data_IF_052830976995
#
_entry.id   IF_052830976995
#
_cell.length_a   1.000
_cell.length_b   1.000
_cell.length_c   1.000
_cell.angle_alpha   90.00
_cell.angle_beta   90.00
_cell.angle_gamma   90.00
#
_symmetry.space_group_name_H-M   'P 1'
#
loop_
_entity.id
_entity.type
_entity.pdbx_description
1 polymer ?
#
# COMPACT_ATOMS: atom_id res chain seq x y z
N UNK A 1 0.62 22.67 6.38
CA UNK A 1 0.16 22.05 5.73
C UNK A 1 0.41 20.86 5.88
N UNK A 2 -0.06 19.67 5.94
CA UNK A 2 0.82 17.98 5.34
C UNK A 2 0.43 17.95 3.87
N UNK A 3 1.24 16.94 3.14
CA UNK A 3 1.73 16.94 1.81
C UNK A 3 0.22 16.07 1.64
N UNK A 4 -0.39 15.33 2.32
CA UNK A 4 -1.84 15.06 2.42
C UNK A 4 -2.85 15.68 2.12
N UNK A 5 -2.97 17.03 2.59
CA UNK A 5 -4.14 18.07 2.55
C UNK A 5 -3.96 18.76 1.09
N UNK A 6 -2.56 18.93 0.68
CA UNK A 6 -2.41 19.86 -0.94
C UNK A 6 -2.69 19.03 -1.96
N UNK A 7 -2.69 17.61 -1.93
CA UNK A 7 -2.92 16.58 -2.60
C UNK A 7 -4.40 16.26 -2.71
N UNK A 8 -5.37 16.72 -1.37
CA UNK A 8 -6.70 15.87 -1.76
C UNK A 8 -7.11 17.50 -2.36
N UNK A 9 -6.61 18.52 -2.19
CA UNK A 9 -7.22 19.63 -2.58
C UNK A 9 -7.27 20.11 -3.66
N UNK A 10 -5.91 19.30 -4.54
CA UNK A 10 -5.88 19.23 -6.18
C UNK A 10 -6.35 18.84 -6.74
N UNK A 11 -6.73 17.21 -6.08
CA UNK A 11 -7.79 16.47 -6.37
C UNK A 11 -9.48 17.39 -6.28
N UNK A 12 -9.81 17.84 -5.54
CA UNK A 12 -11.44 18.62 -5.30
C UNK A 12 -11.32 19.62 -6.56
N UNK A 13 -10.41 20.02 -7.17
CA UNK A 13 -9.50 21.03 -7.82
C UNK A 13 -9.82 20.95 -9.26
N UNK A 14 -9.37 19.94 -10.07
CA UNK A 14 -8.96 19.38 -11.00
C UNK A 14 -9.34 18.03 -11.91
N UNK A 15 -10.08 17.24 -10.31
CA UNK A 15 -10.50 16.10 -10.41
C UNK A 15 -9.34 14.79 -10.53
N UNK A 16 -8.86 14.21 -12.30
CA UNK A 16 -7.69 13.14 -12.02
C UNK A 16 -6.71 13.96 -12.03
N UNK A 17 -5.38 13.43 -11.51
CA UNK A 17 -3.98 13.90 -11.54
C UNK A 17 -3.11 13.25 -11.61
N UNK A 18 -2.33 13.32 -12.96
CA UNK A 18 -1.12 12.75 -13.15
C UNK A 18 0.58 12.51 -12.85
N UNK A 19 1.15 11.86 -12.73
CA UNK A 19 2.22 11.24 -11.69
C UNK A 19 3.38 12.37 -12.01
N UNK A 20 3.67 12.47 -12.83
CA UNK A 20 4.23 14.06 -13.30
C UNK A 20 3.73 15.00 -12.56
N UNK A 21 2.36 15.45 -12.36
CA UNK A 21 2.00 17.09 -11.71
C UNK A 21 2.30 16.61 -9.95
N UNK A 22 1.72 14.97 -9.69
CA UNK A 22 2.20 15.25 -8.18
C UNK A 22 3.67 15.39 -8.13
N UNK A 23 4.39 15.04 -8.94
CA UNK A 23 5.85 14.30 -8.54
C UNK A 23 6.80 16.19 -8.76
N UNK A 24 5.90 17.12 -9.73
CA UNK A 24 6.50 18.30 -9.39
C UNK A 24 6.11 19.16 -8.43
N UNK A 25 4.81 18.98 -7.54
CA UNK A 25 3.95 19.49 -6.66
C UNK A 25 4.79 19.42 -5.05
N UNK A 26 5.81 18.03 -4.92
CA UNK A 26 6.18 17.52 -3.52
C UNK A 26 7.60 17.13 -3.53
N UNK A 27 7.72 17.40 -4.66
CA UNK A 27 9.52 17.47 -4.63
C UNK A 27 9.80 15.54 -4.39
N UNK A 28 8.67 14.45 -4.00
CA UNK A 28 9.14 12.74 -4.15
C UNK A 28 8.50 12.69 -5.01
N UNK A 29 8.92 11.45 -6.19
CA UNK A 29 8.41 10.93 -6.61
C UNK A 29 7.12 9.59 -6.05
N UNK A 30 5.87 9.97 -5.49
CA UNK A 30 4.66 9.07 -4.98
C UNK A 30 4.35 8.64 -5.89
N UNK A 31 4.50 7.53 -6.03
CA UNK A 31 3.10 6.60 -7.01
C UNK A 31 2.22 6.35 -5.44
N UNK A 32 0.73 6.93 -5.83
CA UNK A 32 -0.07 6.64 -4.80
C UNK A 32 -0.67 5.20 -5.99
N UNK A 33 -1.10 4.26 -5.45
CA UNK A 33 -1.15 2.77 -5.72
C UNK A 33 -2.51 3.02 -4.77
N UNK A 34 -3.86 3.02 -5.40
CA UNK A 34 -4.86 3.18 -4.99
C UNK A 34 -5.48 1.50 -5.06
N UNK A 35 -5.05 0.52 -3.50
CA UNK A 35 -5.51 -0.58 -3.57
C UNK A 35 -7.10 -0.36 -3.60
N UNK A 36 -7.75 0.23 -4.70
CA UNK A 36 -9.07 0.00 -5.17
C UNK A 36 -9.38 -1.73 -5.42
N UNK A 37 -9.68 -2.45 -4.52
CA UNK A 37 -9.74 -3.54 -4.28
C UNK A 37 -11.10 -3.95 -4.81
N UNK A 38 -10.81 -3.98 -5.91
CA UNK A 38 -12.30 -4.32 -7.03
C UNK A 38 -13.31 -5.18 -6.29
N UNK A 39 -13.01 -5.76 -5.35
CA UNK A 39 -14.03 -6.74 -4.44
C UNK A 39 -13.74 -6.26 -3.13
N UNK A 40 -14.65 -5.38 -2.71
CA UNK A 40 -14.85 -5.30 -1.06
C UNK A 40 -15.01 -7.01 -0.71
N UNK A 41 -14.02 -7.08 0.51
CA UNK A 41 -14.32 -8.45 1.33
C UNK A 41 -13.02 -8.44 2.23
N UNK A 42 -12.79 -10.17 1.92
CA UNK A 42 -11.61 -10.60 3.11
C UNK A 42 -10.90 -11.39 2.04
N UNK A 43 -9.32 -10.30 2.48
CA UNK A 43 -8.22 -10.91 2.07
C UNK A 43 -7.95 -12.04 2.57
N UNK A 44 -7.55 -13.68 2.12
CA UNK A 44 -6.96 -14.50 2.74
C UNK A 44 -5.33 -14.98 2.26
N UNK A 45 -5.16 -14.88 1.04
CA UNK A 45 -4.61 -15.98 0.03
C UNK A 45 -3.24 -15.19 -0.36
N UNK A 46 -2.51 -15.98 -0.74
CA UNK A 46 -0.75 -15.17 -1.44
C UNK A 46 -1.02 -15.21 -2.65
N UNK A 47 -2.09 -15.86 -2.98
CA UNK A 47 -2.17 -15.18 -4.47
C UNK A 47 -3.06 -14.33 -4.97
N UNK A 48 -4.40 -13.63 -4.44
CA UNK A 48 -4.13 -12.39 -3.84
C UNK A 48 -3.66 -11.28 -4.18
N UNK A 49 -2.76 -11.60 -2.88
CA UNK A 49 -1.68 -10.48 -2.56
C UNK A 49 -0.52 -10.06 -3.81
N UNK A 50 -0.48 -11.40 -4.82
CA UNK A 50 0.61 -11.06 -5.96
C UNK A 50 0.04 -10.66 -7.39
N UNK A 51 -1.48 -11.03 -6.89
CA UNK A 51 -2.09 -10.13 -8.11
C UNK A 51 -2.10 -8.76 -7.60
N UNK A 52 -2.38 -7.78 -6.81
CA UNK A 52 -2.62 -6.61 -6.72
C UNK A 52 -0.79 -6.05 -6.60
N UNK A 53 0.31 -6.88 -6.19
CA UNK A 53 1.43 -6.21 -6.52
C UNK A 53 2.31 -6.52 -7.70
N UNK A 54 1.53 -6.85 -8.59
CA UNK A 54 2.10 -7.04 -10.12
C UNK A 54 2.41 -6.13 -10.83
N UNK A 55 3.64 -5.61 -11.09
CA UNK A 55 3.77 -4.14 -11.86
C UNK A 55 4.31 -3.49 -10.58
N UNK A 56 4.10 -3.03 -9.40
CA UNK A 56 4.56 -2.42 -8.70
C UNK A 56 6.12 -1.95 -8.20
N UNK A 57 6.88 -3.46 -8.87
CA UNK A 57 8.10 -3.28 -8.35
C UNK A 57 8.95 -2.02 -9.13
N UNK A 58 8.48 -1.27 -9.96
CA UNK A 58 9.06 -0.33 -10.66
C UNK A 58 8.69 0.71 -9.78
N UNK A 59 8.07 1.17 -8.86
CA UNK A 59 8.15 2.26 -7.95
C UNK A 59 8.85 2.04 -6.55
N UNK A 60 8.45 3.51 -6.38
CA UNK A 60 9.67 3.51 -4.94
C UNK A 60 9.06 3.57 -3.47
N UNK A 61 8.03 4.17 -3.71
CA UNK A 61 6.63 3.98 -2.58
C UNK A 61 5.88 3.50 -2.88
N UNK A 62 5.02 2.45 -2.21
CA UNK A 62 3.45 2.00 -2.25
C UNK A 62 2.78 1.87 -1.15
N UNK A 63 1.36 3.05 -1.39
CA UNK A 63 0.53 2.68 -0.18
C UNK A 63 -0.62 1.80 -0.10
N UNK A 64 -0.98 1.05 0.51
CA UNK A 64 -1.79 0.44 0.89
C UNK A 64 -2.47 1.11 1.55
N UNK A 65 -4.50 1.45 0.81
CA UNK A 65 -5.32 1.77 1.13
C UNK A 65 -6.06 0.38 1.68
N UNK A 66 -6.42 0.43 3.05
CA UNK A 66 -7.65 -0.93 3.72
C UNK A 66 -8.56 0.07 4.12
N UNK A 67 -9.27 0.68 3.22
CA UNK A 67 -10.51 1.14 3.11
C UNK A 67 -11.79 -0.19 2.70
N UNK A 68 -12.70 -0.42 3.93
CA UNK A 68 -13.15 -1.32 3.37
C UNK A 68 -13.03 -2.66 3.62
N UNK A 69 -11.63 -3.05 3.81
CA UNK A 69 -11.14 -3.94 4.25
C UNK A 69 -11.27 -4.95 5.79
N UNK A 70 -12.39 -5.57 6.32
CA UNK A 70 -12.34 -5.82 7.80
C UNK A 70 -10.79 -6.91 7.47
N UNK A 71 -10.81 -7.20 7.19
CA UNK A 71 -10.12 -8.59 7.70
C UNK A 71 -8.93 -8.97 6.79
N UNK A 72 -7.42 -9.50 6.68
CA UNK A 72 -6.36 -9.57 5.96
C UNK A 72 -6.16 -11.12 6.92
N UNK A 73 -5.65 -12.07 5.47
CA UNK A 73 -5.12 -13.53 6.16
C UNK A 73 -3.66 -13.51 6.09
N UNK A 74 -2.64 -14.23 7.03
CA UNK A 74 -1.75 -14.48 7.72
C UNK A 74 -1.27 -14.95 6.27
N UNK A 75 -1.20 -15.40 5.15
CA UNK A 75 -0.71 -15.56 4.29
C UNK A 75 -0.40 -14.27 3.01
N UNK A 76 -1.84 -13.53 3.22
CA UNK A 76 -1.88 -12.24 2.07
C UNK A 76 -0.70 -11.30 3.27
N UNK A 77 -0.92 -10.72 4.11
CA UNK A 77 0.05 -10.34 4.91
C UNK A 77 1.80 -10.26 4.69
N UNK A 78 2.03 -11.85 5.21
CA UNK A 78 3.31 -12.77 4.67
C UNK A 78 4.12 -12.38 3.53
N UNK A 79 3.11 -12.46 1.97
CA UNK A 79 3.51 -12.19 0.99
C UNK A 79 3.69 -10.65 0.28
N UNK A 80 3.03 -9.64 1.40
CA UNK A 80 3.30 -8.19 0.96
C UNK A 80 4.43 -7.91 1.71
N UNK A 81 4.50 -8.06 3.59
CA UNK A 81 5.29 -8.11 4.37
C UNK A 81 6.94 -8.11 4.51
N UNK A 82 6.83 -9.09 4.28
CA UNK A 82 7.83 -10.62 3.96
C UNK A 82 8.53 -10.87 2.87
N UNK A 83 7.90 -11.38 1.92
CA UNK A 83 8.58 -12.24 0.57
C UNK A 83 8.64 -10.70 -0.38
N UNK A 84 7.53 -10.14 -0.89
CA UNK A 84 7.90 -8.52 -1.52
C UNK A 84 8.42 -7.43 -0.98
N UNK A 85 8.62 -7.64 0.24
CA UNK A 85 9.49 -6.27 0.62
C UNK A 85 10.74 -6.49 0.50
N UNK A 86 11.04 -8.16 0.75
CA UNK A 86 12.56 -8.62 1.25
C UNK A 86 12.79 -8.59 -0.50
N UNK A 87 12.33 -8.81 -1.53
CA UNK A 87 12.41 -9.12 -3.04
C UNK A 87 12.79 -7.56 -3.21
N UNK A 88 11.84 -6.71 -3.03
CA UNK A 88 12.05 -5.38 -3.21
C UNK A 88 12.43 -4.44 -2.25
N UNK A 89 13.83 -4.41 -1.69
CA UNK A 89 13.72 -4.19 0.01
C UNK A 89 13.95 -2.41 -0.24
N UNK A 90 14.49 -2.25 -1.53
CA UNK A 90 14.09 -0.66 -1.77
C UNK A 90 12.72 0.19 -1.87
N UNK A 91 11.94 -0.37 -1.72
CA UNK A 91 10.49 0.02 -1.96
C UNK A 91 9.72 0.24 -0.61
N UNK A 92 9.38 1.21 -0.44
CA UNK A 92 8.67 1.65 1.07
C UNK A 92 7.24 1.92 1.09
N UNK A 93 7.07 0.43 1.39
CA UNK A 93 5.66 0.40 1.75
C UNK A 93 4.99 1.37 2.87
N UNK A 94 3.60 1.49 2.86
CA UNK A 94 3.30 2.71 3.45
C UNK A 94 1.05 2.34 4.01
N UNK A 95 0.93 2.17 4.51
CA UNK A 95 -0.55 2.15 5.44
C UNK A 95 -1.32 2.51 5.58
N UNK A 96 -2.86 2.75 5.42
CA UNK A 96 -3.66 3.98 5.52
C UNK A 96 -5.15 2.80 5.97
N UNK A 97 -5.79 3.13 6.58
CA UNK A 97 -7.47 3.24 6.48
C UNK A 97 -7.52 1.59 7.27
N UNK A 98 -6.67 1.37 8.21
CA UNK A 98 -6.20 -0.41 8.49
C UNK A 98 -7.39 -0.30 9.25
N UNK A 99 -8.48 -1.58 9.66
CA UNK A 99 -9.07 -1.84 10.94
C UNK A 99 -8.32 -2.38 11.64
N UNK A 100 -8.39 -2.79 13.01
CA UNK A 100 -7.86 -2.92 14.05
C UNK A 100 -7.21 -4.69 13.72
N UNK A 101 -7.98 -5.48 13.21
CA UNK A 101 -8.10 -6.99 12.77
C UNK A 101 -6.86 -7.01 11.73
N UNK A 102 -6.82 -5.62 10.51
CA UNK A 102 -6.25 -5.81 9.37
C UNK A 102 -4.64 -5.58 10.13
N UNK A 103 -4.69 -4.18 11.01
CA UNK A 103 -3.72 -3.96 11.56
C UNK A 103 -2.67 -4.61 12.44
N UNK A 104 -3.46 -6.09 13.22
CA UNK A 104 -2.68 -6.64 13.90
C UNK A 104 -2.28 -7.67 12.99
N UNK A 105 -2.51 -7.81 11.88
CA UNK A 105 -1.83 -9.09 11.23
C UNK A 105 -0.58 -8.58 10.10
N UNK A 106 -0.91 -7.05 9.92
CA UNK A 106 0.26 -5.98 9.18
C UNK A 106 1.37 -6.27 10.08
N UNK A 107 1.39 -5.75 11.47
CA UNK A 107 2.35 -5.75 12.51
C UNK A 107 2.88 -6.94 12.76
N UNK A 108 2.08 -8.42 12.77
CA UNK A 108 2.79 -9.66 13.09
C UNK A 108 3.25 -10.10 11.75
N UNK A 109 2.93 -9.68 10.35
CA UNK A 109 4.22 -10.25 9.45
C UNK A 109 5.13 -9.09 9.59
N UNK A 110 4.93 -7.95 9.20
CA UNK A 110 6.41 -7.38 9.53
C UNK A 110 7.48 -7.53 10.95
N UNK A 111 6.87 -7.81 11.74
CA UNK A 111 7.63 -8.38 12.92
C UNK A 111 8.46 -10.38 12.33
N UNK A 112 7.91 -10.99 11.51
CA UNK A 112 8.14 -12.03 11.53
C UNK A 112 9.02 -11.78 10.45
N UNK A 113 9.12 -10.66 9.28
CA UNK A 113 9.76 -10.42 8.83
C UNK A 113 11.35 -9.54 9.07
N UNK A 114 11.19 -9.31 10.05
CA UNK A 114 12.55 -8.64 10.90
C UNK A 114 13.34 -10.22 11.77
N UNK A 115 12.71 -10.67 11.92
CA UNK A 115 13.12 -11.88 12.73
C UNK A 115 13.77 -12.85 11.76
N UNK A 116 13.56 -12.89 10.47
CA UNK A 116 14.53 -13.93 9.74
C UNK A 116 15.24 -13.46 8.95
N UNK A 117 16.12 -11.99 9.09
CA UNK A 117 17.66 -11.06 8.76
C UNK A 117 18.13 -11.61 9.46
#
# INVERSE_FOLDING_TARGET
MKNKEKILELIFKQGKITSSEITSIIGVSRQYVNLVISESGVHISRSQARRILSGLEKFKIILLDFDNVPIIGQAFADEIYRVFHHQYPNIKIEEENMSESVHFMVERAKNEAKKSL
#
